data_IF_412827312785
#
_entry.id   IF_412827312785
#
_cell.length_a   1.000
_cell.length_b   1.000
_cell.length_c   1.000
_cell.angle_alpha   90.00
_cell.angle_beta   90.00
_cell.angle_gamma   90.00
#
_symmetry.space_group_name_H-M   'P 1'
#
loop_
_entity.id
_entity.type
_entity.pdbx_description
1 polymer ?
#
# COMPACT_ATOMS: atom_id res chain seq x y z
N UNK A 1 -14.11 -36.64 72.44
CA UNK A 1 -13.78 -38.40 72.50
C UNK A 1 -12.93 -38.45 71.24
N UNK A 2 -11.71 -38.69 71.14
CA UNK A 2 -10.92 -39.90 70.67
C UNK A 2 -10.93 -39.95 68.95
N UNK A 3 -10.14 -40.33 68.08
CA UNK A 3 -8.62 -40.56 68.57
C UNK A 3 -7.99 -40.45 67.47
N UNK A 4 -6.64 -39.90 67.74
CA UNK A 4 -5.44 -40.06 66.75
C UNK A 4 -4.90 -41.52 66.12
N UNK A 5 -4.85 -41.39 64.97
CA UNK A 5 -3.42 -42.50 64.55
C UNK A 5 -2.61 -42.04 63.25
N UNK A 6 -1.63 -42.14 63.86
CA UNK A 6 -0.20 -41.61 63.26
C UNK A 6 0.37 -43.08 62.43
N UNK A 7 0.35 -43.27 61.02
CA UNK A 7 1.18 -44.14 60.96
C UNK A 7 2.37 -43.33 60.16
N UNK A 8 3.64 -43.61 60.37
CA UNK A 8 5.00 -43.11 59.54
C UNK A 8 5.25 -44.06 58.59
N UNK A 9 6.08 -44.08 57.54
CA UNK A 9 7.14 -44.30 57.07
C UNK A 9 6.34 -44.95 55.80
N UNK A 10 7.37 -45.30 54.62
CA UNK A 10 9.07 -45.50 54.53
C UNK A 10 8.84 -45.22 53.08
N UNK A 11 10.10 -44.22 52.20
CA UNK A 11 10.83 -43.74 51.54
C UNK A 11 11.22 -45.07 50.74
N UNK A 12 11.22 -44.96 49.68
CA UNK A 12 11.58 -45.28 48.15
C UNK A 12 11.76 -44.61 47.31
N UNK A 13 13.68 -43.94 47.23
CA UNK A 13 14.26 -43.08 46.06
C UNK A 13 14.12 -44.15 44.86
N UNK A 14 13.24 -43.82 43.81
CA UNK A 14 14.01 -44.41 42.83
C UNK A 14 13.94 -43.17 41.47
N UNK A 15 15.91 -43.13 41.87
CA UNK A 15 16.15 -42.42 40.53
C UNK A 15 15.81 -42.95 39.41
N UNK A 16 14.93 -42.56 38.58
CA UNK A 16 14.93 -42.89 36.92
C UNK A 16 16.02 -41.32 36.35
N UNK A 17 17.16 -41.55 35.81
CA UNK A 17 17.36 -40.78 35.20
C UNK A 17 16.93 -40.72 33.93
N UNK A 18 16.03 -40.43 33.38
CA UNK A 18 16.05 -40.25 32.12
C UNK A 18 16.61 -38.95 31.48
N UNK A 19 18.15 -39.17 31.16
CA UNK A 19 18.30 -38.33 29.61
C UNK A 19 17.84 -38.11 28.96
N UNK A 20 17.29 -37.39 29.18
CA UNK A 20 16.29 -36.23 27.56
C UNK A 20 17.75 -35.64 26.89
N UNK A 21 18.13 -36.69 25.97
CA UNK A 21 18.79 -36.16 24.32
C UNK A 21 18.10 -35.31 23.97
N UNK A 22 18.18 -34.19 24.33
CA UNK A 22 17.67 -32.62 23.39
C UNK A 22 18.38 -32.92 22.64
N UNK A 23 17.61 -32.88 20.84
CA UNK A 23 18.07 -32.87 20.68
C UNK A 23 17.76 -31.46 19.75
N UNK A 24 19.41 -30.74 20.51
CA UNK A 24 19.56 -29.21 19.69
C UNK A 24 19.86 -29.37 18.78
N UNK A 25 18.46 -29.31 17.42
CA UNK A 25 18.37 -28.79 16.58
C UNK A 25 19.09 -27.17 16.47
N UNK A 26 20.54 -27.14 15.84
CA UNK A 26 21.19 -25.72 15.91
C UNK A 26 20.39 -25.06 15.13
N UNK A 27 19.05 -24.35 15.25
CA UNK A 27 18.53 -23.84 14.74
C UNK A 27 19.25 -22.39 14.90
N UNK A 28 20.39 -22.23 13.85
CA UNK A 28 21.17 -20.38 13.68
C UNK A 28 20.33 -19.43 14.56
N UNK A 29 20.42 -19.04 15.04
CA UNK A 29 20.17 -17.83 16.12
C UNK A 29 19.50 -16.82 14.96
N UNK A 30 18.93 -16.57 14.17
CA UNK A 30 18.50 -15.67 13.41
C UNK A 30 18.88 -14.09 13.81
N UNK A 31 20.42 -13.42 13.52
CA UNK A 31 20.57 -12.83 13.99
C UNK A 31 19.15 -11.40 13.61
N UNK A 32 19.14 -10.55 14.42
CA UNK A 32 17.96 -9.75 14.34
C UNK A 32 18.29 -8.24 12.96
N UNK A 33 17.57 -8.13 12.03
CA UNK A 33 17.51 -7.30 11.48
C UNK A 33 17.29 -5.54 10.95
N UNK A 34 17.77 -4.72 11.34
CA UNK A 34 17.32 -3.49 11.44
C UNK A 34 16.35 -2.72 9.74
N UNK A 35 14.88 -3.14 10.38
CA UNK A 35 14.01 -2.89 9.24
C UNK A 35 13.75 -1.58 9.59
N UNK A 36 13.97 -0.68 8.41
CA UNK A 36 13.85 1.08 7.97
C UNK A 36 14.00 1.34 7.03
N UNK A 37 13.08 2.44 6.09
CA UNK A 37 13.34 2.57 5.12
C UNK A 37 14.33 3.76 4.85
N UNK A 38 15.45 3.03 3.72
CA UNK A 38 16.70 3.50 3.93
C UNK A 38 17.19 3.94 2.58
N UNK A 39 16.72 4.22 0.99
CA UNK A 39 16.92 4.11 -0.02
C UNK A 39 18.13 5.31 0.01
N UNK A 40 19.04 4.67 -0.56
CA UNK A 40 20.47 5.03 -0.69
C UNK A 40 20.35 6.47 -2.01
N UNK A 41 20.67 7.61 -1.04
CA UNK A 41 21.41 8.75 -2.30
C UNK A 41 21.79 8.51 -3.28
N UNK A 42 21.20 9.26 -4.82
CA UNK A 42 21.93 8.76 -5.71
C UNK A 42 21.07 8.30 -6.46
N UNK A 43 20.77 6.74 -5.97
CA UNK A 43 20.22 5.58 -6.46
C UNK A 43 19.08 6.17 -7.13
N UNK A 44 18.63 5.20 -8.25
CA UNK A 44 17.16 4.94 -8.77
C UNK A 44 16.35 3.58 -8.03
N UNK A 45 15.32 3.71 -8.21
CA UNK A 45 14.28 2.18 -7.92
C UNK A 45 12.88 2.70 -9.31
N UNK A 46 12.52 0.90 -9.67
CA UNK A 46 11.10 1.40 -10.43
C UNK A 46 10.35 0.53 -9.37
N UNK A 47 8.99 1.04 -9.45
CA UNK A 47 8.19 0.69 -8.81
C UNK A 47 7.02 0.15 -9.50
N UNK A 48 6.21 -0.99 -9.77
CA UNK A 48 5.11 -1.21 -10.46
C UNK A 48 4.14 -1.74 -9.43
N UNK A 49 3.41 -1.37 -9.62
CA UNK A 49 1.91 -1.39 -9.23
C UNK A 49 0.79 -1.75 -9.78
N UNK A 50 -0.01 -3.06 -9.88
CA UNK A 50 -1.44 -3.55 -10.17
C UNK A 50 -2.39 -3.51 -9.31
N UNK A 51 -3.43 -3.30 -9.41
CA UNK A 51 -4.69 -3.16 -8.74
C UNK A 51 -5.75 -3.90 -9.82
N UNK A 52 -5.95 -5.14 -9.25
CA UNK A 52 -7.31 -5.92 -10.12
C UNK A 52 -8.29 -5.79 -8.67
N UNK A 53 -9.52 -5.18 -9.39
CA UNK A 53 -10.76 -4.77 -8.51
C UNK A 53 -12.52 -5.39 -8.79
N UNK A 54 -12.81 -5.79 -8.48
CA UNK A 54 -14.19 -6.27 -8.72
C UNK A 54 -15.11 -6.09 -7.58
N UNK A 55 -15.98 -4.47 -7.98
CA UNK A 55 -16.73 -3.96 -7.41
C UNK A 55 -18.26 -4.51 -7.92
N UNK A 56 -19.27 -4.48 -6.87
CA UNK A 56 -20.56 -4.78 -7.18
C UNK A 56 -21.08 -3.68 -6.95
N UNK A 57 -21.97 -3.54 -7.28
CA UNK A 57 -22.88 -2.07 -7.09
C UNK A 57 -24.44 -2.41 -7.29
N UNK A 58 -25.58 -2.48 -6.49
CA UNK A 58 -26.50 -3.33 -6.65
C UNK A 58 -26.49 -4.76 -7.32
N UNK A 59 -27.00 -5.01 -8.29
CA UNK A 59 -26.15 -6.46 -9.14
C UNK A 59 -25.59 -6.05 -10.11
N UNK A 60 -24.90 -5.13 -10.14
CA UNK A 60 -23.88 -5.06 -11.24
C UNK A 60 -22.58 -5.15 -10.85
N UNK A 61 -21.82 -6.30 -11.76
CA UNK A 61 -20.57 -6.16 -11.43
C UNK A 61 -19.62 -4.94 -12.66
N UNK A 62 -18.38 -4.31 -11.72
CA UNK A 62 -17.70 -3.97 -12.30
C UNK A 62 -16.21 -3.99 -12.36
N UNK A 63 -15.88 -4.58 -13.34
CA UNK A 63 -14.10 -5.45 -12.87
C UNK A 63 -13.03 -3.75 -13.33
N UNK A 64 -12.30 -3.21 -12.92
CA UNK A 64 -11.43 -2.05 -13.07
C UNK A 64 -10.36 -2.86 -12.57
N UNK A 65 -9.50 -2.44 -13.77
CA UNK A 65 -7.92 -2.69 -13.59
C UNK A 65 -6.97 -1.60 -13.53
N UNK A 66 -6.12 -1.30 -12.38
CA UNK A 66 -5.39 0.02 -12.67
C UNK A 66 -3.80 -0.29 -12.35
N UNK A 67 -3.09 -0.31 -12.89
CA UNK A 67 -1.91 0.22 -13.21
C UNK A 67 -0.64 0.88 -12.78
N UNK A 68 -0.14 1.41 -12.51
CA UNK A 68 1.42 2.47 -12.27
C UNK A 68 2.44 1.72 -12.43
N UNK A 69 3.40 2.54 -13.62
CA UNK A 69 5.12 2.17 -13.39
C UNK A 69 5.56 3.29 -12.80
N UNK A 70 6.31 3.69 -11.75
CA UNK A 70 6.77 4.46 -11.23
C UNK A 70 8.63 4.35 -10.92
N UNK A 71 8.88 5.70 -10.91
CA UNK A 71 10.67 6.02 -10.89
C UNK A 71 10.65 6.73 -9.80
N UNK A 72 11.87 5.97 -8.71
CA UNK A 72 11.99 7.20 -8.03
C UNK A 72 13.41 7.45 -7.94
N UNK A 73 14.09 8.70 -7.26
CA UNK A 73 15.56 8.99 -7.74
C UNK A 73 15.79 9.74 -6.22
N UNK A 74 16.51 9.43 -4.99
CA UNK A 74 16.61 9.68 -3.89
C UNK A 74 17.72 11.04 -4.18
N UNK A 75 17.31 12.20 -4.16
CA UNK A 75 17.91 13.41 -4.17
C UNK A 75 18.41 14.08 -3.35
N UNK A 76 18.11 13.73 -2.23
CA UNK A 76 18.97 14.04 -0.71
C UNK A 76 18.76 13.21 0.35
N UNK A 77 19.40 13.06 1.47
CA UNK A 77 19.22 12.10 2.59
C UNK A 77 20.22 12.97 3.97
N UNK A 78 19.35 13.42 4.49
CA UNK A 78 19.57 14.22 5.89
C UNK A 78 19.90 13.31 6.85
N UNK A 79 19.88 12.19 6.67
CA UNK A 79 20.44 11.08 8.10
C UNK A 79 18.92 10.40 8.06
N UNK A 80 17.83 11.29 8.40
CA UNK A 80 16.51 11.10 9.23
C UNK A 80 15.72 11.11 7.60
N UNK A 81 15.33 11.89 7.12
CA UNK A 81 14.31 12.43 5.91
C UNK A 81 14.85 12.21 4.90
N UNK A 82 14.56 11.36 3.72
CA UNK A 82 14.96 11.68 2.39
C UNK A 82 14.13 12.10 2.05
N UNK A 83 14.78 13.00 0.42
CA UNK A 83 14.25 14.10 -0.09
C UNK A 83 14.24 12.79 -1.52
N UNK A 84 13.28 12.55 -2.42
CA UNK A 84 12.94 11.77 -3.61
C UNK A 84 12.34 12.47 -4.76
N UNK A 85 12.85 12.64 -5.79
CA UNK A 85 12.14 12.63 -6.84
C UNK A 85 11.20 11.60 -7.38
N UNK A 86 9.76 11.57 -7.67
CA UNK A 86 9.30 10.75 -8.43
C UNK A 86 8.64 11.27 -9.49
N UNK A 87 8.11 9.78 -10.66
CA UNK A 87 8.13 10.18 -11.90
C UNK A 87 6.92 8.91 -12.05
N UNK A 88 5.84 9.46 -12.48
CA UNK A 88 5.41 8.42 -13.59
C UNK A 88 5.58 8.30 -14.89
N UNK A 89 5.96 6.82 -15.15
CA UNK A 89 6.55 6.36 -16.17
C UNK A 89 5.41 5.76 -17.11
N UNK A 90 4.09 4.98 -16.63
CA UNK A 90 3.14 4.74 -17.43
C UNK A 90 1.82 4.26 -16.34
N UNK A 91 0.85 4.91 -16.70
CA UNK A 91 -0.71 4.71 -16.19
C UNK A 91 -1.45 4.09 -17.52
N UNK A 92 -1.96 3.20 -16.83
CA UNK A 92 -2.86 2.87 -17.26
C UNK A 92 -4.19 2.04 -16.84
N UNK A 93 -5.51 2.06 -17.02
CA UNK A 93 -6.27 1.61 -16.82
C UNK A 93 -7.50 0.63 -17.33
N UNK A 94 -8.09 -0.52 -17.27
CA UNK A 94 -9.53 -0.85 -17.76
C UNK A 94 -10.20 -1.10 -17.19
N UNK A 95 -11.34 -0.84 -17.73
CA UNK A 95 -12.44 -0.70 -17.11
C UNK A 95 -13.71 -1.06 -17.61
N UNK A 96 -14.48 -1.86 -17.34
CA UNK A 96 -15.48 -2.27 -18.04
C UNK A 96 -16.85 -2.08 -16.59
N UNK A 97 -17.62 -1.07 -17.22
CA UNK A 97 -18.88 -0.43 -17.16
C UNK A 97 -20.38 -1.01 -17.78
N UNK A 98 -21.17 -1.85 -17.27
CA UNK A 98 -22.50 -1.92 -18.38
C UNK A 98 -22.10 -2.55 -19.74
N UNK A 99 -21.09 -3.23 -19.16
CA UNK A 99 -20.98 -3.65 -20.94
C UNK A 99 -19.83 -3.06 -21.80
N UNK A 100 -19.38 -1.55 -21.43
CA UNK A 100 -18.45 -1.04 -22.01
C UNK A 100 -17.66 -1.21 -21.40
N UNK A 101 -16.14 -1.77 -22.15
CA UNK A 101 -15.04 -1.58 -21.96
C UNK A 101 -14.40 -0.14 -22.44
N UNK A 102 -13.82 0.42 -21.22
CA UNK A 102 -12.90 1.62 -21.13
C UNK A 102 -11.49 1.33 -21.28
N UNK A 103 -10.59 1.64 -22.34
CA UNK A 103 -9.07 1.02 -21.92
C UNK A 103 -8.14 2.94 -21.97
N UNK A 104 -7.23 2.80 -21.24
CA UNK A 104 -6.99 4.04 -21.24
C UNK A 104 -5.11 3.46 -20.17
N UNK A 105 -4.38 4.21 -21.48
CA UNK A 105 -2.99 4.01 -21.45
C UNK A 105 -2.30 5.48 -22.00
N UNK A 106 -1.17 5.52 -21.12
CA UNK A 106 -0.55 7.10 -21.07
C UNK A 106 0.85 7.03 -22.17
N UNK A 107 0.68 5.33 -22.92
CA UNK A 107 1.57 4.93 -24.04
C UNK A 107 1.18 4.88 -25.02
N UNK A 108 -0.40 5.18 -25.65
CA UNK A 108 -1.29 5.12 -26.56
C UNK A 108 -2.33 4.59 -25.95
N UNK A 109 -3.72 5.59 -26.13
CA UNK A 109 -4.80 5.09 -26.50
C UNK A 109 -5.39 5.07 -28.10
N UNK A 110 -5.70 3.77 -28.31
CA UNK A 110 -5.93 3.59 -29.77
C UNK A 110 -7.31 3.95 -29.54
N UNK A 111 -8.20 4.95 -29.46
CA UNK A 111 -8.95 5.63 -28.86
C UNK A 111 -9.76 6.58 -30.48
N UNK A 112 -9.77 5.46 -31.71
CA UNK A 112 -10.02 6.01 -32.86
C UNK A 112 -11.63 5.45 -32.93
N UNK A 113 -12.71 5.70 -32.09
CA UNK A 113 -13.65 5.16 -31.91
C UNK A 113 -15.23 6.72 -31.98
N UNK A 114 -16.07 6.64 -32.66
CA UNK A 114 -16.79 7.98 -31.93
C UNK A 114 -18.22 7.18 -30.94
N UNK A 115 -17.63 6.42 -30.03
CA UNK A 115 -18.63 5.86 -29.20
C UNK A 115 -18.33 6.47 -27.67
N UNK A 116 -19.27 7.13 -27.25
CA UNK A 116 -18.96 7.67 -25.71
C UNK A 116 -18.14 7.19 -24.75
N UNK A 117 -17.69 5.77 -24.52
CA UNK A 117 -16.77 5.17 -23.70
C UNK A 117 -16.02 5.33 -24.75
N UNK A 118 -15.16 5.85 -25.96
CA UNK A 118 -13.80 6.25 -26.04
C UNK A 118 -13.86 7.74 -26.40
N UNK A 119 -14.75 8.88 -25.76
CA UNK A 119 -14.78 9.96 -25.16
C UNK A 119 -14.19 9.96 -24.33
N UNK A 120 -14.80 9.36 -23.22
CA UNK A 120 -14.37 9.07 -21.83
C UNK A 120 -12.77 8.80 -21.71
N UNK A 121 -12.26 7.59 -22.37
CA UNK A 121 -11.24 6.83 -22.59
C UNK A 121 -10.17 7.82 -23.10
N UNK A 122 -10.49 8.62 -24.03
CA UNK A 122 -9.67 9.48 -25.12
C UNK A 122 -9.15 10.76 -23.94
N UNK A 123 -10.40 11.11 -23.11
CA UNK A 123 -10.04 12.34 -22.04
C UNK A 123 -9.33 11.59 -21.14
N UNK A 124 -9.34 10.59 -20.25
CA UNK A 124 -8.71 10.41 -19.39
C UNK A 124 -7.39 9.71 -20.06
N UNK A 125 -6.96 9.41 -20.78
CA UNK A 125 -5.93 9.59 -21.77
C UNK A 125 -5.18 10.50 -21.81
N UNK A 126 -5.67 11.48 -22.06
CA UNK A 126 -5.09 12.69 -22.12
C UNK A 126 -4.60 13.32 -20.68
N UNK A 127 -5.60 12.88 -19.91
CA UNK A 127 -4.88 13.42 -18.28
C UNK A 127 -3.95 12.59 -17.66
N UNK A 128 -4.06 11.32 -17.86
CA UNK A 128 -2.80 10.64 -18.22
C UNK A 128 -1.05 10.70 -18.73
N UNK A 129 -1.65 11.32 -19.92
CA UNK A 129 -0.72 11.43 -20.88
C UNK A 129 0.09 13.10 -20.21
N UNK A 130 -0.73 13.51 -19.44
CA UNK A 130 -0.60 14.94 -18.75
C UNK A 130 0.16 14.54 -17.64
N UNK A 131 0.38 13.79 -17.22
CA UNK A 131 1.18 13.45 -15.74
C UNK A 131 2.16 12.67 -16.02
N UNK A 132 2.45 12.41 -16.88
CA UNK A 132 3.57 10.91 -16.77
C UNK A 132 4.98 11.61 -17.71
N UNK A 133 6.28 11.39 -17.14
CA UNK A 133 7.15 12.11 -17.04
C UNK A 133 7.72 13.20 -16.25
N UNK A 134 6.72 13.56 -15.67
CA UNK A 134 6.98 15.03 -14.70
C UNK A 134 6.93 14.50 -13.34
N UNK A 135 8.49 15.57 -12.99
CA UNK A 135 9.12 14.63 -11.70
C UNK A 135 8.10 15.20 -10.58
N UNK A 136 7.87 14.94 -9.43
CA UNK A 136 7.42 15.75 -8.05
C UNK A 136 7.93 15.57 -7.55
N UNK A 137 7.94 15.86 -5.82
CA UNK A 137 8.84 15.50 -4.79
C UNK A 137 8.33 14.71 -3.37
N UNK A 138 8.89 13.80 -2.70
CA UNK A 138 8.68 13.00 -1.79
C UNK A 138 9.40 13.47 -0.74
N UNK A 139 9.11 13.82 0.31
CA UNK A 139 9.94 13.33 1.91
C UNK A 139 9.60 12.49 2.82
N UNK A 140 10.40 11.34 2.97
CA UNK A 140 9.96 10.28 3.66
C UNK A 140 11.02 9.99 4.99
N UNK A 141 10.35 9.45 6.13
CA UNK A 141 11.43 9.30 7.09
C UNK A 141 11.93 8.19 7.66
N UNK A 142 12.31 7.81 8.50
CA UNK A 142 12.98 5.78 8.08
C UNK A 142 12.28 5.14 8.80
N UNK A 143 11.06 5.85 9.17
CA UNK A 143 9.80 4.79 9.14
C UNK A 143 8.95 4.73 8.37
N UNK A 144 9.22 5.11 7.01
CA UNK A 144 8.30 5.24 6.05
C UNK A 144 7.27 6.10 5.77
N UNK A 145 7.30 7.23 7.16
CA UNK A 145 6.01 8.16 7.03
C UNK A 145 6.50 9.00 6.02
N UNK A 146 5.63 9.51 4.82
CA UNK A 146 5.76 10.69 3.98
C UNK A 146 5.35 11.78 4.61
N UNK A 147 5.84 12.61 4.84
CA UNK A 147 6.25 14.05 5.24
C UNK A 147 5.61 14.54 4.58
N UNK A 148 6.08 14.74 3.26
CA UNK A 148 5.20 16.22 2.36
C UNK A 148 5.29 15.59 1.00
N UNK A 149 4.58 15.76 0.57
CA UNK A 149 4.72 15.95 -0.95
C UNK A 149 4.44 17.32 -1.71
N UNK A 150 5.49 17.75 -3.03
CA UNK A 150 4.80 18.89 -3.49
C UNK A 150 5.20 18.61 -4.98
N UNK A 151 4.73 19.06 -5.84
CA UNK A 151 4.83 19.71 -7.21
C UNK A 151 3.75 18.81 -8.11
N UNK A 152 2.85 17.29 -7.38
CA UNK A 152 2.15 16.90 -8.54
C UNK A 152 0.44 18.12 -8.68
N UNK A 153 0.46 18.60 -8.04
CA UNK A 153 -0.64 19.60 -8.27
C UNK A 153 -0.60 20.62 -8.99
N UNK A 154 0.99 21.46 -9.31
CA UNK A 154 1.50 22.02 -10.52
C UNK A 154 1.09 20.87 -11.72
N UNK A 155 1.30 20.01 -12.05
CA UNK A 155 1.32 19.15 -13.07
C UNK A 155 -0.22 19.17 -13.33
N UNK A 156 -0.95 19.16 -12.44
CA UNK A 156 -2.17 18.51 -12.52
C UNK A 156 -3.03 20.43 -13.41
N UNK A 157 -2.46 21.36 -12.53
CA UNK A 157 -2.77 22.26 -12.64
C UNK A 157 -2.41 23.04 -14.27
N UNK A 158 -0.90 22.95 -14.89
CA UNK A 158 -0.51 22.22 -15.97
C UNK A 158 -1.10 22.00 -16.97
N UNK A 159 -1.59 20.64 -16.67
CA UNK A 159 -2.32 20.07 -17.72
C UNK A 159 -3.41 20.96 -17.89
N UNK A 160 -4.47 20.99 -16.91
CA UNK A 160 -5.62 21.70 -17.33
C UNK A 160 -5.35 23.04 -17.96
N UNK A 161 -4.35 23.98 -18.14
CA UNK A 161 -3.70 24.78 -18.81
C UNK A 161 -3.52 24.15 -20.04
N UNK A 162 -3.28 23.12 -20.11
CA UNK A 162 -2.82 22.77 -21.65
C UNK A 162 -4.29 22.03 -22.65
N UNK A 163 -5.46 21.91 -21.64
CA UNK A 163 -6.73 21.74 -22.27
C UNK A 163 -7.28 22.76 -22.76
N UNK A 164 -7.68 22.74 -24.39
CA UNK A 164 -8.86 23.63 -24.97
C UNK A 164 -10.37 23.50 -24.33
N UNK A 165 -10.26 24.15 -23.15
CA UNK A 165 -11.87 23.88 -22.22
C UNK A 165 -11.79 24.88 -21.91
N UNK A 166 -13.20 25.44 -22.26
CA UNK A 166 -13.79 27.18 -21.79
C UNK A 166 -13.51 27.44 -20.09
N UNK A 167 -12.90 28.52 -19.82
CA UNK A 167 -12.90 28.81 -17.93
C UNK A 167 -13.76 28.74 -16.97
N UNK A 168 -14.94 28.47 -17.61
CA UNK A 168 -16.05 27.74 -16.23
C UNK A 168 -15.75 26.29 -16.38
N UNK A 169 -15.65 25.78 -17.62
CA UNK A 169 -15.10 24.05 -17.16
C UNK A 169 -14.17 23.85 -16.45
N UNK A 170 -12.93 24.68 -17.06
CA UNK A 170 -11.56 24.35 -16.47
C UNK A 170 -11.58 24.89 -14.79
N UNK A 171 -12.68 25.45 -14.24
CA UNK A 171 -12.57 25.87 -12.83
C UNK A 171 -13.43 24.54 -12.50
N UNK A 172 -14.56 24.30 -12.91
CA UNK A 172 -15.07 22.51 -12.69
C UNK A 172 -14.62 21.65 -12.70
N UNK A 173 -13.38 21.58 -13.64
CA UNK A 173 -12.57 20.67 -13.91
C UNK A 173 -11.70 20.41 -12.64
N UNK A 174 -11.00 21.62 -12.36
CA UNK A 174 -9.96 22.16 -11.16
C UNK A 174 -10.83 21.27 -9.69
N UNK A 175 -11.95 21.65 -9.69
CA UNK A 175 -12.11 21.85 -8.52
C UNK A 175 -13.18 19.85 -8.47
N UNK A 176 -13.19 19.60 -9.14
CA UNK A 176 -13.33 17.98 -9.11
C UNK A 176 -12.14 17.03 -9.06
N UNK A 177 -11.07 17.48 -9.82
CA UNK A 177 -9.69 16.55 -10.04
C UNK A 177 -9.10 17.28 -8.42
N UNK A 178 -9.36 18.40 -7.92
CA UNK A 178 -8.67 18.20 -6.44
C UNK A 178 -8.72 17.59 -5.94
N UNK A 179 -9.50 16.53 -5.58
CA UNK A 179 -9.72 15.13 -4.39
C UNK A 179 -8.96 14.29 -4.66
N UNK A 180 -8.98 13.80 -6.40
CA UNK A 180 -8.42 12.94 -6.46
C UNK A 180 -6.84 12.75 -7.65
N UNK A 181 -6.70 14.08 -7.62
CA UNK A 181 -5.48 14.31 -8.25
C UNK A 181 -4.96 15.68 -7.11
N UNK A 182 -4.17 15.60 -6.17
CA UNK A 182 -3.48 16.25 -5.05
C UNK A 182 -2.32 15.44 -4.52
N UNK A 183 -1.46 16.47 -4.19
CA UNK A 183 -0.52 16.27 -3.29
C UNK A 183 -0.35 15.69 -2.70
N UNK A 184 -1.83 15.50 -1.83
CA UNK A 184 -2.53 14.97 -0.45
C UNK A 184 -2.53 13.24 -0.97
N UNK A 185 -3.46 13.44 -1.93
CA UNK A 185 -3.84 12.14 -2.56
C UNK A 185 -2.56 11.48 -3.26
N UNK A 186 -1.31 11.83 -3.50
CA UNK A 186 -0.65 10.81 -4.17
C UNK A 186 0.51 10.14 -2.41
N UNK A 187 0.23 11.23 -1.65
CA UNK A 187 0.65 10.76 -0.69
C UNK A 187 -0.20 9.62 0.30
N UNK A 188 -1.30 9.88 0.45
CA UNK A 188 -2.27 8.61 0.62
C UNK A 188 -1.84 7.11 -0.28
N UNK A 189 -1.87 7.23 -1.37
CA UNK A 189 -1.44 6.20 -2.53
C UNK A 189 0.07 5.57 -1.65
N UNK A 190 0.91 6.80 -1.85
CA UNK A 190 2.40 6.04 -1.01
C UNK A 190 2.57 5.00 -0.10
N UNK A 191 1.32 6.08 0.86
CA UNK A 191 1.46 5.68 2.49
C UNK A 191 1.41 4.15 2.73
N UNK A 192 0.53 3.37 2.34
CA UNK A 192 -0.16 1.80 1.56
C UNK A 192 1.62 1.20 1.28
N UNK A 193 2.61 1.73 0.91
CA UNK A 193 3.96 1.12 0.46
C UNK A 193 4.98 1.75 1.12
N UNK A 194 5.03 2.74 2.06
CA UNK A 194 6.67 3.38 2.89
C UNK A 194 5.91 3.36 4.23
N UNK A 195 5.00 3.07 4.90
CA UNK A 195 4.04 3.11 6.29
C UNK A 195 4.26 1.74 7.09
N UNK A 196 5.81 1.22 6.81
CA UNK A 196 5.27 -0.25 7.13
C UNK A 196 6.79 -0.42 8.10
N UNK A 197 7.77 0.16 8.42
CA UNK A 197 8.97 0.15 9.13
C UNK A 197 8.80 0.13 10.09
N UNK A 198 8.96 -0.45 11.38
CA UNK A 198 9.03 -0.08 12.73
C UNK A 198 10.21 0.80 13.07
N UNK A 199 11.26 1.01 12.26
CA UNK A 199 12.74 1.50 12.56
C UNK A 199 13.95 0.75 13.87
N UNK A 200 13.20 -0.06 13.89
CA UNK A 200 14.08 -1.16 14.76
C UNK A 200 14.84 -2.89 14.59
N UNK A 201 15.14 -3.45 15.20
CA UNK A 201 15.92 -4.59 15.20
C UNK A 201 14.93 -5.37 14.92
N UNK A 202 14.39 -6.71 14.39
CA UNK A 202 13.63 -7.09 13.86
C UNK A 202 14.03 -8.77 14.09
N UNK A 203 13.10 -9.45 14.59
CA UNK A 203 13.35 -11.02 14.65
C UNK A 203 12.19 -11.88 14.01
N UNK A 204 12.38 -13.16 13.27
CA UNK A 204 11.17 -13.74 13.09
C UNK A 204 9.85 -14.10 14.54
N UNK A 205 8.62 -13.70 14.06
CA UNK A 205 7.82 -13.87 14.65
C UNK A 205 7.32 -12.29 15.83
N UNK A 206 8.49 -11.39 15.51
CA UNK A 206 8.07 -10.15 15.86
C UNK A 206 7.27 -9.61 15.44
N UNK A 207 6.55 -8.28 16.17
CA UNK A 207 4.63 -7.76 15.08
C UNK A 207 5.18 -6.55 16.16
N UNK A 208 4.19 -5.86 14.76
CA UNK A 208 4.51 -4.19 14.99
C UNK A 208 3.03 -3.46 14.50
N UNK A 209 2.58 -2.39 14.71
CA UNK A 209 1.36 -2.09 14.48
C UNK A 209 1.88 -0.54 13.70
N UNK A 210 1.50 -0.07 12.36
CA UNK A 210 1.23 1.03 11.80
C UNK A 210 -0.36 1.10 11.52
N UNK A 211 -0.25 3.00 11.08
CA UNK A 211 -1.30 3.40 11.11
C UNK A 211 -0.90 4.55 10.11
N UNK A 212 -2.12 5.09 8.85
CA UNK A 212 -2.08 6.09 8.83
C UNK A 212 -3.71 6.10 7.95
N UNK A 213 -4.06 7.28 7.55
CA UNK A 213 -5.69 7.60 7.47
C UNK A 213 -5.21 8.40 5.79
N UNK A 214 -6.22 7.84 4.52
CA UNK A 214 -6.46 8.70 3.43
C UNK A 214 -7.22 9.75 3.94
N UNK A 215 -6.70 10.86 3.37
CA UNK A 215 -7.72 12.35 3.16
C UNK A 215 -8.82 11.99 1.95
N UNK A 216 -9.81 13.26 1.44
CA UNK A 216 -11.23 13.55 1.05
C UNK A 216 -12.03 12.68 1.66
N UNK A 217 -13.17 12.93 0.74
CA UNK A 217 -14.83 12.73 0.57
C UNK A 217 -14.54 11.07 1.34
N UNK A 218 -13.87 10.35 1.02
CA UNK A 218 -13.80 8.94 1.23
C UNK A 218 -12.60 8.59 2.33
N UNK A 219 -12.20 9.22 3.39
CA UNK A 219 -11.23 9.06 3.86
C UNK A 219 -11.63 7.95 4.77
N UNK A 220 -10.41 6.93 4.98
CA UNK A 220 -10.93 6.00 5.78
C UNK A 220 -9.65 5.99 6.56
N UNK A 221 -9.61 5.32 7.65
CA UNK A 221 -8.27 4.49 8.30
C UNK A 221 -7.70 3.51 8.34
N UNK A 222 -6.47 3.14 8.10
CA UNK A 222 -6.05 1.49 7.93
C UNK A 222 -5.24 1.70 9.36
N UNK A 223 -5.34 0.62 9.99
CA UNK A 223 -4.75 0.07 10.56
C UNK A 223 -4.18 -1.08 10.40
N UNK A 224 -2.63 -1.43 10.40
CA UNK A 224 -1.86 -2.68 9.95
C UNK A 224 -1.27 -3.17 11.26
N UNK A 225 -1.35 -4.60 11.52
CA UNK A 225 -0.58 -5.52 12.15
C UNK A 225 0.15 -6.39 11.46
N UNK A 226 1.96 -6.26 11.19
CA UNK A 226 2.97 -6.45 10.70
C UNK A 226 3.11 -8.02 11.20
N UNK A 227 3.51 -8.62 10.61
CA UNK A 227 4.12 -9.72 11.49
C UNK A 227 5.69 -10.63 10.51
N UNK A 228 6.75 -10.21 11.40
CA UNK A 228 7.78 -10.74 10.52
C UNK A 228 8.11 -12.08 10.52
N UNK A 229 7.75 -12.85 9.31
CA UNK A 229 7.43 -14.68 9.14
C UNK A 229 8.73 -15.25 8.93
N UNK A 230 9.33 -14.43 8.11
CA UNK A 230 10.96 -15.20 7.44
C UNK A 230 11.52 -14.10 7.31
N UNK A 231 13.40 -14.12 7.42
CA UNK A 231 14.22 -13.62 7.42
C UNK A 231 15.30 -14.29 7.15
N UNK A 232 15.56 -14.48 5.45
CA UNK A 232 16.42 -15.20 4.50
C UNK A 232 17.54 -14.16 4.12
N UNK A 233 18.85 -14.46 4.32
CA UNK A 233 19.81 -13.38 4.40
C UNK A 233 19.41 -12.17 4.01
N UNK A 234 19.39 -10.58 3.27
CA UNK A 234 19.27 -9.62 3.30
C UNK A 234 17.43 -9.61 3.28
N UNK A 235 17.17 -10.69 2.75
CA UNK A 235 15.56 -10.56 2.50
C UNK A 235 14.59 -10.53 3.53
N UNK A 236 13.41 -9.52 4.05
CA UNK A 236 12.76 -9.91 5.30
C UNK A 236 11.20 -10.26 4.38
N UNK A 237 9.85 -10.90 4.65
CA UNK A 237 9.00 -11.51 4.55
C UNK A 237 7.93 -11.26 6.07
N UNK A 238 7.35 -10.31 5.46
CA UNK A 238 6.23 -9.81 6.34
C UNK A 238 4.76 -10.14 5.99
N UNK A 239 3.75 -10.64 6.95
CA UNK A 239 2.50 -10.71 6.83
C UNK A 239 1.80 -9.61 7.22
N UNK A 240 1.12 -8.76 6.10
CA UNK A 240 0.00 -7.34 6.71
C UNK A 240 -1.41 -7.96 7.33
N UNK A 241 -1.44 -7.93 8.18
CA UNK A 241 -3.24 -7.77 8.31
C UNK A 241 -3.52 -6.70 9.01
N UNK A 242 -4.35 -5.78 7.84
CA UNK A 242 -4.78 -4.58 7.83
C UNK A 242 -6.39 -4.42 7.99
N UNK A 243 -7.06 -3.52 9.18
CA UNK A 243 -8.40 -3.24 9.01
C UNK A 243 -8.48 -2.29 8.63
N UNK A 244 -9.75 -1.88 7.98
CA UNK A 244 -10.25 -0.56 7.07
C UNK A 244 -11.44 -0.07 7.44
N UNK A 245 -11.55 1.18 7.85
CA UNK A 245 -12.75 1.41 8.65
C UNK A 245 -12.55 3.18 8.59
N UNK A 246 -14.09 4.31 7.84
CA UNK A 246 -14.33 5.09 8.00
C UNK A 246 -14.91 5.94 9.39
N UNK A 247 -14.63 7.02 9.80
CA UNK A 247 -15.11 7.90 10.95
C UNK A 247 -15.86 9.15 9.93
N UNK A 248 -17.02 9.17 9.07
CA UNK A 248 -17.36 9.45 8.17
C UNK A 248 -18.66 10.42 8.85
N UNK A 249 -18.30 11.75 8.73
CA UNK A 249 -19.42 12.89 9.27
C UNK A 249 -20.62 13.00 8.51
N UNK A 250 -20.45 12.37 7.14
CA UNK A 250 -21.45 12.50 5.71
C UNK A 250 -22.23 11.15 5.85
N UNK A 251 -21.81 10.54 6.78
CA UNK A 251 -23.10 9.06 7.02
C UNK A 251 -22.18 8.38 6.09
N UNK A 252 -21.25 8.34 4.97
CA UNK A 252 -20.25 7.23 4.29
C UNK A 252 -19.69 6.54 5.72
N UNK A 253 -19.98 5.21 5.20
CA UNK A 253 -19.26 4.03 6.26
C UNK A 253 -18.19 3.35 5.33
N UNK A 254 -17.53 3.27 5.55
CA UNK A 254 -16.20 2.30 4.94
C UNK A 254 -16.02 1.15 5.95
N UNK A 255 -16.12 0.02 5.54
CA UNK A 255 -15.66 -1.15 6.54
C UNK A 255 -14.77 -2.52 5.57
N UNK A 256 -13.80 -2.87 6.04
CA UNK A 256 -12.91 -3.66 5.03
C UNK A 256 -11.63 -3.90 5.57
N UNK A 257 -11.17 -5.12 5.21
CA UNK A 257 -9.97 -6.22 5.82
C UNK A 257 -8.87 -6.02 4.08
N UNK A 258 -7.48 -6.39 4.78
CA UNK A 258 -6.64 -6.18 3.52
C UNK A 258 -5.56 -7.35 4.48
N UNK A 259 -5.21 -8.22 3.58
CA UNK A 259 -4.01 -9.77 4.44
C UNK A 259 -3.51 -9.51 2.89
N UNK A 260 -1.83 -9.40 3.36
CA UNK A 260 -1.01 -10.52 2.43
C UNK A 260 -0.02 -10.17 2.90
N UNK A 261 1.17 -10.21 1.88
CA UNK A 261 2.70 -10.46 1.84
C UNK A 261 3.70 -9.48 1.28
N UNK A 262 4.51 -9.12 2.24
CA UNK A 262 5.47 -8.02 1.78
C UNK A 262 7.10 -8.26 1.74
N UNK A 263 7.71 -8.41 0.52
CA UNK A 263 9.07 -8.76 0.91
C UNK A 263 9.97 -7.57 0.57
N UNK A 264 10.95 -7.36 1.63
CA UNK A 264 11.30 -5.88 2.10
C UNK A 264 13.26 -6.61 1.68
N UNK A 265 13.66 -5.80 1.19
CA UNK A 265 15.19 -5.44 1.21
C UNK A 265 15.76 -4.91 2.24
N UNK A 266 16.21 -5.82 3.81
CA UNK A 266 16.52 -5.01 4.78
C UNK A 266 17.36 -3.46 4.66
N UNK A 267 18.59 -3.88 3.81
CA UNK A 267 19.32 -2.40 3.66
C UNK A 267 18.87 -0.92 3.34
N UNK A 268 17.96 -1.49 2.70
CA UNK A 268 17.67 -0.32 1.78
C UNK A 268 16.07 -0.19 1.92
N UNK A 269 15.49 -0.91 2.49
CA UNK A 269 13.77 -0.58 2.77
C UNK A 269 12.98 -0.61 1.31
N UNK A 270 13.67 -1.69 0.61
CA UNK A 270 12.87 -1.21 -0.90
C UNK A 270 11.87 -2.67 -0.62
N UNK A 271 10.70 -2.37 -1.15
CA UNK A 271 9.68 -3.42 -0.98
C UNK A 271 9.54 -3.98 -2.50
N UNK A 272 10.51 -4.92 -2.41
CA UNK A 272 10.53 -5.97 -3.83
C UNK A 272 9.95 -6.62 -4.91
N UNK A 273 9.02 -7.26 -3.05
CA UNK A 273 7.31 -7.76 -3.38
C UNK A 273 6.37 -7.59 -2.59
N UNK A 274 5.20 -7.35 -3.31
CA UNK A 274 4.09 -7.49 -2.01
C UNK A 274 3.07 -8.05 -2.96
N UNK A 275 2.08 -9.06 -2.25
CA UNK A 275 0.49 -9.30 -2.87
C UNK A 275 -0.33 -9.12 -1.90
N UNK A 276 -1.35 -8.67 -2.29
CA UNK A 276 -2.44 -8.65 -0.97
C UNK A 276 -3.98 -8.71 -1.88
N UNK A 277 -4.52 -9.24 -0.89
CA UNK A 277 -5.80 -9.52 -0.91
C UNK A 277 -6.83 -8.55 -0.01
N UNK A 278 -8.05 -7.74 -0.62
CA UNK A 278 -8.49 -6.36 -0.12
C UNK A 278 -9.92 -6.64 -0.38
N UNK A 279 -11.05 -6.81 0.90
CA UNK A 279 -12.49 -6.71 0.74
C UNK A 279 -12.68 -5.28 1.55
N UNK A 280 -13.50 -4.67 1.06
CA UNK A 280 -14.19 -3.56 1.61
C UNK A 280 -15.79 -3.68 1.18
N UNK A 281 -16.26 -3.16 2.10
CA UNK A 281 -17.85 -2.44 2.04
C UNK A 281 -17.91 -0.87 1.88
N UNK A 282 -18.38 -0.28 0.94
CA UNK A 282 -18.90 1.17 1.50
C UNK A 282 -20.49 1.34 1.23
N UNK A 283 -20.84 1.91 2.39
CA UNK A 283 -22.38 2.54 2.29
C UNK A 283 -22.55 3.90 2.41
N UNK A 284 -23.05 4.26 1.37
CA UNK A 284 -23.26 5.70 1.24
C UNK A 284 -24.89 6.04 1.02
N UNK A 285 -25.29 6.90 1.49
CA UNK A 285 -27.15 7.14 1.27
C UNK A 285 -27.60 6.08 1.21
N UNK A 286 -27.62 4.93 1.88
CA UNK A 286 -28.26 4.03 1.76
C UNK A 286 -27.75 2.81 0.84
N UNK A 287 -27.12 3.17 -0.32
CA UNK A 287 -26.69 2.21 -1.02
C UNK A 287 -25.43 1.44 -0.91
N UNK A 288 -25.30 0.21 -0.55
CA UNK A 288 -23.99 -0.61 -0.81
C UNK A 288 -23.30 -0.95 -1.68
N UNK A 289 -22.02 -0.68 -1.65
CA UNK A 289 -21.15 -0.84 -2.55
C UNK A 289 -20.35 -2.17 -2.06
N UNK A 290 -19.80 -3.01 -2.87
CA UNK A 290 -18.66 -4.44 -2.17
C UNK A 290 -17.43 -4.10 -2.97
N UNK A 291 -16.32 -4.52 -2.60
CA UNK A 291 -15.15 -4.08 -3.31
C UNK A 291 -14.17 -5.24 -3.02
N UNK A 292 -13.94 -6.13 -4.10
CA UNK A 292 -13.13 -7.25 -3.72
C UNK A 292 -12.23 -6.87 -4.68
N UNK A 293 -10.45 -6.90 -4.08
CA UNK A 293 -9.54 -6.44 -4.95
C UNK A 293 -8.29 -7.44 -4.66
N UNK A 294 -7.29 -7.44 -5.63
CA UNK A 294 -6.01 -7.84 -5.56
C UNK A 294 -5.01 -6.81 -5.90
N UNK A 295 -4.01 -6.68 -5.20
CA UNK A 295 -2.91 -5.83 -4.95
C UNK A 295 -1.32 -6.54 -5.65
N UNK A 296 -0.90 -5.98 -6.32
CA UNK A 296 0.65 -5.93 -6.43
C UNK A 296 1.06 -5.28 -6.41
N UNK A 297 2.70 -5.30 -5.90
CA UNK A 297 4.02 -4.35 -5.82
C UNK A 297 4.85 -4.85 -6.46
N UNK A 298 5.76 -4.44 -7.16
CA UNK A 298 7.22 -4.80 -7.42
C UNK A 298 8.14 -3.68 -7.57
N UNK A 299 9.37 -4.11 -6.87
CA UNK A 299 9.99 -3.16 -6.54
C UNK A 299 11.85 -3.25 -6.89
N UNK A 300 12.27 -2.52 -8.00
CA UNK A 300 13.17 -2.73 -8.28
C UNK A 300 14.64 -1.98 -8.31
N UNK A 301 15.63 -2.18 -7.66
CA UNK A 301 17.16 -1.34 -7.82
C UNK A 301 17.62 -0.63 -9.11
N UNK A 302 17.74 0.00 -9.65
CA UNK A 302 18.38 0.44 -10.84
C UNK A 302 20.11 0.57 -10.35
#
# INVERSE_FOLDING_TARGET
MKKSVLILSVTLFFSVLVTFNSCTSSGKASSGKMLKFNLEKGKGYDYEMIWDMNTKVMEQDTKIIIGGYYTMNVTDDDGKVRTISMEYKRLRMDMNVMGMNINMDSEGSTAESADSANFLGGMLSKVFSGIVNKPFTMKVDQEGNILEVTGFNKIVDGMLDSMDIAPEAKAQAQASMKDQFSDNYVKDQFAQIFNIFPNKEIKVGDKWEKSFSTSGKQAAQYNTVYTAKEIDGDFVTLVADTKISSQDEDGTKITGKQTGNVIVDSRTGLVVNSEFDQDMEVTASGMKVSVAGKGKIKGTAK
#
